data_IF_387613595278
#
_entry.id   IF_387613595278
#
_cell.length_a   1.000
_cell.length_b   1.000
_cell.length_c   1.000
_cell.angle_alpha   90.00
_cell.angle_beta   90.00
_cell.angle_gamma   90.00
#
_symmetry.space_group_name_H-M   'P 1'
#
loop_
_entity.id
_entity.type
_entity.pdbx_description
1 polymer ?
#
# COMPACT_ATOMS: atom_id res chain seq x y z
N UNK A 1 16.48 19.73 8.77
CA UNK A 1 15.11 19.40 9.52
C UNK A 1 16.11 17.71 9.73
N UNK A 2 16.36 17.22 10.89
CA UNK A 2 16.41 15.46 11.04
C UNK A 2 15.03 15.10 11.07
N UNK A 3 14.20 13.80 10.40
CA UNK A 3 13.70 13.59 10.72
C UNK A 3 13.79 12.52 12.17
N UNK A 4 12.62 12.80 12.89
CA UNK A 4 12.83 11.92 14.09
C UNK A 4 12.73 10.37 13.75
N UNK A 5 13.70 9.75 14.67
CA UNK A 5 13.25 8.26 14.51
C UNK A 5 11.52 7.95 14.54
N UNK A 6 10.93 7.67 13.68
CA UNK A 6 9.44 7.28 13.74
C UNK A 6 9.06 6.37 14.74
N UNK A 7 8.40 6.72 15.71
CA UNK A 7 8.08 5.50 16.86
C UNK A 7 6.98 5.23 16.01
N UNK A 8 6.98 3.97 16.43
CA UNK A 8 5.89 3.05 15.80
C UNK A 8 4.13 3.22 15.65
N UNK A 9 4.41 4.45 16.73
CA UNK A 9 3.07 5.33 17.16
C UNK A 9 2.89 6.44 16.23
N UNK A 10 4.16 7.03 15.69
CA UNK A 10 3.77 8.11 14.56
C UNK A 10 3.79 7.86 13.38
N UNK A 11 3.68 6.56 12.89
CA UNK A 11 3.09 5.62 12.31
C UNK A 11 1.50 5.52 11.79
N UNK A 12 1.35 5.28 12.83
CA UNK A 12 0.02 4.96 13.08
C UNK A 12 -1.44 6.16 13.16
N UNK A 13 -0.84 7.34 12.41
CA UNK A 13 -1.23 8.53 12.42
C UNK A 13 -1.38 9.22 11.60
N UNK A 14 -0.35 8.60 10.36
CA UNK A 14 -0.25 9.25 9.08
C UNK A 14 -1.41 8.23 8.10
N UNK A 15 -2.24 9.92 7.43
CA UNK A 15 -2.95 8.91 6.32
C UNK A 15 -2.63 8.45 5.31
N UNK A 16 -3.17 7.22 5.00
CA UNK A 16 -3.04 6.42 4.04
C UNK A 16 -3.16 7.11 2.29
N UNK A 17 -2.64 7.45 1.25
CA UNK A 17 -3.18 7.44 0.11
C UNK A 17 -2.72 6.83 -0.83
N UNK A 18 -3.82 5.76 -1.62
CA UNK A 18 -2.99 5.31 -2.45
C UNK A 18 -3.10 5.71 -3.77
N UNK A 19 -2.31 5.60 -5.25
CA UNK A 19 -2.68 6.23 -6.12
C UNK A 19 -3.94 5.04 -7.30
N UNK A 20 -3.85 5.94 -8.15
CA UNK A 20 -5.05 5.22 -9.10
C UNK A 20 -4.55 4.25 -9.54
N UNK A 21 -3.64 3.90 -9.88
CA UNK A 21 -2.96 2.87 -10.71
C UNK A 21 -2.60 1.39 -9.31
N UNK A 22 -2.92 1.78 -7.97
CA UNK A 22 -2.62 0.64 -6.69
C UNK A 22 -3.64 0.54 -6.46
N UNK A 23 -4.94 1.24 -6.50
CA UNK A 23 -6.14 1.46 -6.10
C UNK A 23 -6.93 0.21 -7.46
N UNK A 24 -6.34 0.53 -9.03
CA UNK A 24 -7.90 -0.16 -9.38
C UNK A 24 -6.80 -1.89 -9.82
N UNK A 25 -5.89 -1.77 -9.15
CA UNK A 25 -5.01 -3.16 -9.41
C UNK A 25 -5.01 -3.83 -7.95
N UNK A 26 -5.31 -2.97 -7.10
CA UNK A 26 -4.70 -4.33 -5.58
C UNK A 26 -6.49 -3.97 -5.03
N UNK A 27 -7.31 -2.94 -5.19
CA UNK A 27 -8.33 -3.17 -4.37
C UNK A 27 -9.65 -3.20 -5.06
N UNK A 28 -9.81 -2.21 -6.18
CA UNK A 28 -10.74 -2.31 -6.95
C UNK A 28 -11.29 -3.35 -7.72
N UNK A 29 -12.89 -3.47 -7.72
CA UNK A 29 -13.50 -4.47 -8.76
C UNK A 29 -14.75 -3.89 -9.10
N UNK A 30 -15.29 -3.88 -10.38
CA UNK A 30 -15.93 -3.60 -11.36
C UNK A 30 -17.39 -3.91 -10.69
N UNK A 31 -17.59 -4.78 -10.28
CA UNK A 31 -18.78 -5.43 -9.97
C UNK A 31 -19.24 -4.76 -8.37
N UNK A 32 -20.19 -3.71 -8.07
CA UNK A 32 -20.72 -2.80 -7.10
C UNK A 32 -20.68 -4.27 -5.81
N UNK A 33 -21.62 -5.38 -5.99
CA UNK A 33 -22.09 -6.61 -5.06
C UNK A 33 -21.07 -6.75 -4.17
N UNK A 34 -19.57 -6.39 -4.63
CA UNK A 34 -18.34 -7.01 -3.78
C UNK A 34 -17.65 -6.07 -3.40
N UNK A 35 -18.99 -5.14 -2.60
CA UNK A 35 -18.23 -4.05 -1.57
C UNK A 35 -17.09 -4.69 -0.41
N UNK A 36 -17.67 -5.67 0.42
CA UNK A 36 -17.16 -6.47 1.29
C UNK A 36 -16.02 -7.25 0.93
N UNK A 37 -15.50 -7.31 -0.24
CA UNK A 37 -14.14 -8.04 -0.83
C UNK A 37 -13.27 -7.02 -1.27
N UNK A 38 -13.68 -5.85 -1.96
CA UNK A 38 -13.10 -4.52 -1.78
C UNK A 38 -12.34 -4.08 -0.51
N UNK A 39 -13.51 -3.81 0.51
CA UNK A 39 -12.66 -3.51 2.41
C UNK A 39 -11.82 -4.33 2.58
N UNK A 40 -12.12 -6.01 1.90
CA UNK A 40 -10.78 -6.91 2.35
C UNK A 40 -9.82 -6.27 1.75
N UNK A 41 -9.62 -6.45 0.64
CA UNK A 41 -8.29 -5.68 -0.13
C UNK A 41 -7.85 -4.81 0.17
N UNK A 42 -8.64 -3.61 0.65
CA UNK A 42 -8.33 -2.43 0.99
C UNK A 42 -6.92 -2.79 2.28
N UNK A 43 -8.06 -3.31 3.37
CA UNK A 43 -7.67 -3.80 4.56
C UNK A 43 -6.14 -4.45 4.27
N UNK A 44 -6.00 -5.37 3.76
CA UNK A 44 -5.16 -6.12 3.46
C UNK A 44 -3.80 -5.43 2.97
N UNK A 45 -3.98 -4.71 1.89
CA UNK A 45 -2.79 -3.52 1.33
C UNK A 45 -2.33 -2.66 2.42
N UNK A 46 -3.00 -2.07 3.55
CA UNK A 46 -2.83 -1.09 4.54
C UNK A 46 -1.57 -2.00 5.11
N UNK A 47 -2.93 -3.35 6.42
CA UNK A 47 -1.91 -4.11 6.96
C UNK A 47 -0.50 -4.71 6.74
N UNK A 48 -0.82 -5.12 5.21
CA UNK A 48 1.00 -4.96 4.92
C UNK A 48 1.95 -4.11 5.05
N UNK A 49 1.80 -3.29 4.33
CA UNK A 49 2.25 -1.84 4.43
C UNK A 49 2.64 -1.58 5.61
N UNK A 50 1.91 -1.34 6.81
CA UNK A 50 2.06 -1.17 8.24
C UNK A 50 2.93 -2.10 8.69
N UNK A 51 2.86 -3.69 8.23
CA UNK A 51 3.65 -4.61 8.71
C UNK A 51 5.52 -4.35 8.55
N UNK A 52 5.25 -3.65 7.13
CA UNK A 52 6.37 -3.62 6.78
C UNK A 52 6.91 -2.36 7.17
N UNK A 53 6.56 -1.51 7.50
CA UNK A 53 7.20 -0.04 8.24
C UNK A 53 7.48 -0.75 9.74
N UNK A 54 6.74 -1.45 10.68
CA UNK A 54 7.22 -1.90 11.92
C UNK A 54 8.48 -2.74 11.58
N UNK A 55 8.65 -3.87 10.60
CA UNK A 55 10.38 -3.72 10.37
C UNK A 55 11.16 -3.19 9.90
N UNK A 56 11.41 -2.07 9.18
CA UNK A 56 11.79 -1.29 8.90
C UNK A 56 11.61 -0.09 9.50
N UNK A 57 11.46 0.66 10.76
CA UNK A 57 10.86 1.91 11.32
C UNK A 57 11.51 3.31 11.11
N UNK A 58 12.83 3.06 10.01
CA UNK A 58 13.42 3.87 9.92
C UNK A 58 13.37 4.52 8.25
N UNK A 59 12.93 3.47 7.33
CA UNK A 59 12.55 2.90 6.35
C UNK A 59 11.71 5.01 5.70
N UNK A 60 12.35 5.19 4.48
CA UNK A 60 11.23 6.40 4.44
C UNK A 60 10.76 6.00 2.79
N UNK A 61 10.93 4.90 2.41
CA UNK A 61 10.46 4.38 0.95
C UNK A 61 11.08 2.37 1.07
N UNK A 62 9.66 1.82 0.91
CA UNK A 62 10.04 0.17 1.26
C UNK A 62 9.08 -0.40 -0.06
N UNK A 63 9.70 -1.65 -0.78
CA UNK A 63 8.83 -2.65 -1.48
C UNK A 63 8.12 -3.47 -0.68
N UNK A 64 6.79 -3.75 -1.32
CA UNK A 64 5.59 -4.74 -0.57
C UNK A 64 5.05 -5.23 -1.67
N UNK A 65 4.16 -6.26 -1.37
CA UNK A 65 3.77 -6.72 -2.59
C UNK A 65 2.12 -7.70 -1.34
N UNK A 66 1.29 -7.62 -2.20
CA UNK A 66 -0.08 -8.59 -1.97
C UNK A 66 -0.38 -9.42 -2.92
N UNK A 67 -0.90 -10.36 -2.47
CA UNK A 67 -1.88 -11.27 -3.42
C UNK A 67 -3.46 -10.87 -3.36
N UNK A 68 -3.51 -10.86 -4.22
CA UNK A 68 -4.80 -10.60 -4.91
C UNK A 68 -5.58 -11.69 -6.04
N UNK A 69 -7.10 -11.96 -5.56
CA UNK A 69 -7.79 -13.13 -6.07
C UNK A 69 -7.66 -13.00 -7.21
N UNK A 70 -7.43 -13.20 -8.36
CA UNK A 70 -8.29 -13.23 -9.97
C UNK A 70 -9.80 -13.14 -10.09
N UNK A 71 -10.18 -12.53 -10.91
CA UNK A 71 -11.95 -12.75 -11.09
C UNK A 71 -12.42 -13.91 -11.30
N UNK A 72 -11.15 -14.93 -12.18
CA UNK A 72 -11.62 -16.08 -12.50
C UNK A 72 -10.70 -17.02 -12.18
N UNK A 73 -10.82 -18.26 -11.69
CA UNK A 73 -9.78 -19.29 -11.61
C UNK A 73 -9.71 -19.47 -9.67
N UNK A 74 -8.67 -19.81 -9.20
CA UNK A 74 -8.42 -19.91 -7.75
C UNK A 74 -7.12 -19.22 -7.88
N UNK A 75 -6.59 -19.05 -8.96
CA UNK A 75 -5.23 -18.34 -8.75
C UNK A 75 -5.43 -16.43 -8.03
N UNK A 76 -3.78 -16.77 -7.40
CA UNK A 76 -3.97 -15.32 -7.08
C UNK A 76 -2.99 -14.38 -8.02
N UNK A 77 -3.23 -13.02 -8.22
CA UNK A 77 -1.51 -12.48 -8.49
C UNK A 77 -1.13 -11.45 -7.55
N UNK A 78 0.31 -11.63 -7.81
CA UNK A 78 0.63 -11.21 -6.60
C UNK A 78 0.98 -10.02 -7.53
N UNK A 79 0.58 -8.78 -6.89
CA UNK A 79 0.82 -6.95 -6.94
C UNK A 79 1.98 -6.37 -5.91
N UNK A 80 2.68 -6.03 -6.84
CA UNK A 80 4.48 -5.37 -6.01
C UNK A 80 3.26 -3.77 -6.00
N UNK A 81 3.65 -3.58 -4.82
CA UNK A 81 3.53 -2.04 -4.28
C UNK A 81 4.67 -1.39 -3.99
N UNK A 82 5.07 0.08 -3.80
CA UNK A 82 5.76 0.83 -3.02
C UNK A 82 5.29 1.32 -1.89
N UNK A 83 5.87 1.72 -0.69
CA UNK A 83 5.46 2.30 -0.12
C UNK A 83 6.19 3.42 -0.12
N UNK A 84 5.80 4.77 0.01
CA UNK A 84 6.72 5.50 0.55
C UNK A 84 6.07 7.43 1.93
N UNK A 85 6.79 7.58 2.36
CA UNK A 85 6.41 8.92 3.36
C UNK A 85 6.62 10.11 2.68
N UNK A 86 5.64 10.62 2.10
CA UNK A 86 5.75 11.64 1.39
C UNK A 86 5.60 13.57 2.76
N UNK A 87 6.49 13.70 2.42
CA UNK A 87 6.70 15.20 3.27
C UNK A 87 6.77 16.55 2.57
N UNK A 88 5.22 16.91 2.53
CA UNK A 88 5.19 18.21 1.44
C UNK A 88 5.50 19.40 2.52
N UNK A 89 5.67 20.23 1.65
CA UNK A 89 5.99 21.65 2.45
C UNK A 89 4.67 22.41 3.43
N UNK A 90 3.79 22.42 2.46
CA UNK A 90 2.07 22.91 3.29
C UNK A 90 1.35 22.28 3.52
N UNK A 91 1.18 20.60 3.11
CA UNK A 91 0.29 19.67 4.27
C UNK A 91 1.01 18.86 5.02
N UNK A 92 -0.18 17.90 5.80
CA UNK A 92 0.69 17.17 6.82
C UNK A 92 1.25 15.67 6.17
N UNK A 93 2.14 15.51 6.62
CA UNK A 93 2.92 14.35 5.96
C UNK A 93 2.10 13.03 5.51
N UNK A 94 1.99 12.22 4.69
CA UNK A 94 1.25 10.97 4.25
C UNK A 94 2.06 10.07 3.76
N UNK A 95 1.41 8.96 3.87
CA UNK A 95 2.07 7.59 3.76
C UNK A 95 1.51 7.55 1.86
N UNK A 96 1.88 7.03 0.85
CA UNK A 96 1.96 6.86 0.07
C UNK A 96 1.88 5.36 -0.61
N UNK A 97 0.75 5.01 -1.17
CA UNK A 97 0.94 3.60 -1.53
C UNK A 97 0.83 3.71 -3.17
N UNK A 98 2.03 2.66 -3.92
CA UNK A 98 2.05 2.73 -5.58
C UNK A 98 2.26 1.78 -5.96
N UNK A 99 1.49 1.76 -7.42
CA UNK A 99 1.59 0.58 -8.25
C UNK A 99 3.41 0.35 -8.70
N UNK A 100 4.06 -0.39 -7.99
CA UNK A 100 5.47 -0.86 -8.91
C UNK A 100 4.75 -1.62 -10.42
N UNK A 101 6.00 -1.04 -11.16
CA UNK A 101 5.99 -1.58 -12.54
C UNK A 101 6.22 -2.63 -12.78
N UNK A 102 5.23 -3.88 -13.13
CA UNK A 102 5.72 -5.28 -13.38
C UNK A 102 7.43 -5.33 -13.88
N UNK A 103 7.90 -6.10 -13.17
CA UNK A 103 9.32 -7.00 -13.60
C UNK A 103 9.33 -7.08 -14.57
N UNK A 104 9.09 -7.03 -16.05
CA UNK A 104 9.45 -8.19 -17.13
C UNK A 104 10.12 -9.02 -16.25
N UNK A 105 10.01 -10.49 -16.53
CA UNK A 105 10.65 -11.37 -16.29
C UNK A 105 11.64 -11.26 -17.34
N UNK A 106 13.09 -11.53 -17.15
CA UNK A 106 14.23 -11.12 -17.52
C UNK A 106 14.31 -12.62 -18.73
#
# INVERSE_FOLDING_TARGET
MSIPSASTEAYLTLPVVLDNAAWLRAVYLENPARVAEMSQRLATVVQTAWQELKQQPQATALSFGVYTKRHTGRDRDWVALMLQIVTPKDEPSYIQIQLLPATDPA
#
